data_IF_173623056395
#
_entry.id   IF_173623056395
#
_cell.length_a   1.000
_cell.length_b   1.000
_cell.length_c   1.000
_cell.angle_alpha   90.00
_cell.angle_beta   90.00
_cell.angle_gamma   90.00
#
_symmetry.space_group_name_H-M   'P 1'
#
loop_
_entity.id
_entity.type
_entity.pdbx_description
1 polymer ?
#
# COMPACT_ATOMS: atom_id res chain seq x y z
N UNK A 1 18.85 -13.19 -14.30
CA UNK A 1 19.83 -11.89 -13.45
C UNK A 1 19.22 -12.06 -12.44
N UNK A 2 19.67 -11.69 -11.09
CA UNK A 2 19.10 -11.26 -9.51
C UNK A 2 18.40 -10.21 -10.04
N UNK A 3 17.19 -10.28 -9.51
CA UNK A 3 16.98 -8.40 -9.64
C UNK A 3 17.33 -7.52 -8.57
N UNK A 4 18.03 -6.74 -9.01
CA UNK A 4 19.19 -5.74 -8.01
C UNK A 4 18.00 -4.27 -8.10
N UNK A 5 17.43 -3.76 -6.59
CA UNK A 5 16.29 -2.98 -6.52
C UNK A 5 17.50 -1.58 -5.30
N UNK A 6 17.64 -1.03 -5.56
CA UNK A 6 18.82 0.48 -4.97
C UNK A 6 17.43 1.27 -4.51
N UNK A 7 17.24 0.92 -3.12
CA UNK A 7 16.61 1.92 -2.13
C UNK A 7 17.26 3.37 -1.44
N UNK A 8 17.08 4.31 -1.06
CA UNK A 8 17.31 5.65 -0.15
C UNK A 8 16.70 5.16 0.91
N UNK A 9 17.29 4.99 2.18
CA UNK A 9 16.99 4.90 3.41
C UNK A 9 17.62 6.23 4.60
N UNK A 10 16.86 6.43 5.64
CA UNK A 10 17.19 7.55 6.24
C UNK A 10 18.37 6.93 7.36
N UNK A 11 18.89 7.62 7.87
CA UNK A 11 20.86 6.91 8.13
C UNK A 11 20.08 6.08 9.52
N UNK A 12 19.13 6.78 10.58
CA UNK A 12 18.72 5.85 11.60
C UNK A 12 18.02 4.60 11.06
N UNK A 13 17.60 4.60 10.18
CA UNK A 13 16.65 3.40 9.89
C UNK A 13 17.99 2.29 9.63
N UNK A 14 18.90 3.15 8.77
CA UNK A 14 20.06 2.00 8.47
C UNK A 14 20.85 1.42 9.22
N UNK A 15 20.92 2.05 10.36
CA UNK A 15 21.65 1.39 11.80
C UNK A 15 20.94 0.63 12.29
N UNK A 16 19.54 0.64 12.23
CA UNK A 16 18.83 -0.03 13.20
C UNK A 16 18.50 -1.56 12.27
N UNK A 17 18.98 -1.70 11.18
CA UNK A 17 19.19 -2.77 9.76
C UNK A 17 20.26 -2.87 10.09
N UNK A 18 21.48 -2.61 10.42
CA UNK A 18 22.92 -2.77 11.46
C UNK A 18 23.42 -3.74 12.02
N UNK A 19 22.52 -2.78 13.31
CA UNK A 19 22.40 -3.77 14.70
C UNK A 19 21.47 -4.97 14.78
N UNK A 20 20.18 -4.90 14.19
CA UNK A 20 19.78 -5.89 13.88
C UNK A 20 20.83 -7.62 12.53
N UNK A 21 21.15 -6.74 11.63
CA UNK A 21 22.01 -8.35 10.95
C UNK A 21 23.03 -8.18 11.83
N UNK A 22 24.22 -7.60 12.84
CA UNK A 22 25.24 -7.74 13.23
C UNK A 22 24.51 -9.30 14.61
N UNK A 23 23.12 -8.69 15.11
CA UNK A 23 22.78 -9.53 16.33
C UNK A 23 22.55 -10.81 15.99
N UNK A 24 22.34 -10.91 14.51
CA UNK A 24 21.49 -12.40 13.64
C UNK A 24 22.98 -13.12 12.91
N UNK A 25 23.86 -12.37 12.96
CA UNK A 25 24.87 -12.74 11.97
C UNK A 25 24.39 -13.03 10.23
N UNK A 26 23.83 -11.80 10.16
CA UNK A 26 23.28 -11.97 8.52
C UNK A 26 23.60 -10.80 8.24
N UNK A 27 23.60 -10.15 6.42
CA UNK A 27 24.25 -9.07 5.73
C UNK A 27 22.66 -8.36 5.97
N UNK A 28 22.83 -6.97 6.03
CA UNK A 28 21.93 -5.81 5.91
C UNK A 28 20.67 -6.50 4.56
N UNK A 29 21.66 -7.15 3.40
CA UNK A 29 20.37 -7.45 2.53
C UNK A 29 19.45 -8.60 3.03
N UNK A 30 20.50 -9.61 3.39
CA UNK A 30 19.17 -10.69 4.07
C UNK A 30 18.55 -10.23 4.81
N UNK A 31 18.54 -9.62 5.77
CA UNK A 31 17.55 -8.50 6.74
C UNK A 31 16.43 -7.56 5.98
N UNK A 32 17.18 -7.33 5.11
CA UNK A 32 15.85 -6.18 4.27
C UNK A 32 15.11 -7.91 3.93
N UNK A 33 15.70 -8.18 2.71
CA UNK A 33 14.78 -9.76 2.10
C UNK A 33 13.73 -10.50 3.20
N UNK A 34 14.20 -10.75 4.79
CA UNK A 34 13.25 -11.27 5.43
C UNK A 34 12.40 -10.16 6.05
N UNK A 35 12.64 -9.23 5.90
CA UNK A 35 11.65 -8.30 6.43
C UNK A 35 10.30 -7.90 4.87
N UNK A 36 10.69 -8.16 3.55
CA UNK A 36 10.36 -8.33 2.86
C UNK A 36 9.29 -8.86 2.67
N UNK A 37 9.79 -10.69 2.59
CA UNK A 37 8.83 -11.35 2.43
C UNK A 37 7.91 -11.84 3.87
N UNK A 38 8.45 -11.28 5.42
CA UNK A 38 7.51 -11.42 6.39
C UNK A 38 6.58 -10.47 6.26
N UNK A 39 6.44 -9.18 5.39
CA UNK A 39 5.49 -8.12 5.69
C UNK A 39 3.72 -8.51 5.20
N UNK A 40 3.07 -8.77 6.01
CA UNK A 40 1.85 -9.11 5.77
C UNK A 40 1.93 -8.59 4.83
N UNK A 41 1.03 -9.56 3.36
CA UNK A 41 0.30 -8.24 2.04
C UNK A 41 -0.55 -7.51 2.49
N UNK A 42 -0.61 -6.19 2.15
CA UNK A 42 -1.61 -5.36 2.68
C UNK A 42 -2.59 -6.15 1.89
N UNK A 43 -3.93 -6.02 2.99
CA UNK A 43 -5.42 -6.59 3.16
C UNK A 43 -5.89 -5.65 1.51
N UNK A 44 -6.35 -6.58 0.49
CA UNK A 44 -6.85 -6.16 0.03
C UNK A 44 -7.99 -5.71 0.42
N UNK A 45 -8.69 -4.04 -0.60
CA UNK A 45 -9.57 -3.04 0.15
C UNK A 45 -10.53 -3.94 0.18
N UNK A 46 -11.21 -4.19 1.12
CA UNK A 46 -12.91 -4.98 1.65
C UNK A 46 -13.80 -4.01 1.23
N UNK A 47 -13.76 -2.87 0.95
CA UNK A 47 -14.48 -2.06 0.55
C UNK A 47 -13.92 -1.22 -0.92
N UNK A 48 -15.10 -0.91 -1.72
CA UNK A 48 -13.93 -0.34 -3.13
C UNK A 48 -13.39 -1.32 -4.38
N UNK A 49 -13.67 -2.32 -4.49
CA UNK A 49 -12.47 -3.12 -4.95
C UNK A 49 -13.92 -4.48 -5.87
N UNK A 50 -13.52 -4.12 -7.53
CA UNK A 50 -13.97 -5.22 -8.29
C UNK A 50 -15.39 -5.86 -8.48
N UNK A 51 -16.34 -5.19 -7.25
CA UNK A 51 -17.62 -5.91 -7.73
C UNK A 51 -18.79 -4.46 -7.99
N UNK A 52 -18.26 -3.32 -8.57
CA UNK A 52 -18.83 -2.79 -9.94
C UNK A 52 -19.37 -3.53 -10.76
N UNK A 53 -20.85 -3.55 -10.92
CA UNK A 53 -20.89 -4.28 -12.31
C UNK A 53 -20.81 -4.56 -13.43
N UNK A 54 -19.57 -3.59 -13.93
CA UNK A 54 -19.00 -3.14 -14.81
C UNK A 54 -18.24 -1.84 -14.56
N UNK A 55 -17.40 -1.52 -15.71
CA UNK A 55 -17.29 -0.18 -15.74
C UNK A 55 -18.30 0.78 -16.54
N UNK A 56 -18.59 1.99 -15.68
CA UNK A 56 -19.60 3.45 -16.00
C UNK A 56 -18.95 4.19 -17.05
N UNK A 57 -19.76 4.66 -17.81
CA UNK A 57 -19.40 5.78 -18.85
C UNK A 57 -19.41 7.25 -17.65
N UNK A 58 -18.56 8.26 -18.18
CA UNK A 58 -18.15 9.04 -17.50
C UNK A 58 -19.90 9.51 -17.29
N UNK A 59 -20.97 9.76 -18.24
CA UNK A 59 -22.21 10.52 -18.23
C UNK A 59 -22.91 9.58 -17.19
N UNK A 60 -22.75 8.27 -16.76
CA UNK A 60 -23.60 7.73 -16.01
C UNK A 60 -22.91 7.73 -14.43
N UNK A 61 -21.59 8.01 -14.39
CA UNK A 61 -20.98 8.57 -13.13
C UNK A 61 -21.52 9.85 -13.01
N UNK A 62 -21.60 11.06 -13.73
CA UNK A 62 -22.34 12.12 -13.51
C UNK A 62 -24.18 12.34 -12.94
N UNK A 63 -24.58 11.13 -13.51
CA UNK A 63 -25.73 11.32 -12.64
C UNK A 63 -25.86 10.10 -11.88
N UNK A 64 -25.19 9.04 -11.59
CA UNK A 64 -24.96 8.81 -10.32
C UNK A 64 -24.85 9.79 -9.04
N UNK A 65 -23.65 10.79 -9.17
CA UNK A 65 -23.34 11.97 -8.70
C UNK A 65 -24.41 12.11 -8.31
N UNK A 66 -24.74 13.30 -9.17
CA UNK A 66 -26.21 14.17 -9.51
C UNK A 66 -27.32 13.76 -8.56
N UNK A 67 -27.56 12.61 -8.74
CA UNK A 67 -28.75 11.70 -7.48
C UNK A 67 -28.41 11.35 -5.96
N UNK A 68 -27.41 10.95 -6.11
CA UNK A 68 -26.82 11.06 -4.55
C UNK A 68 -26.71 12.21 -3.48
N UNK A 69 -26.55 13.73 -5.13
CA UNK A 69 -26.28 15.11 -4.00
C UNK A 69 -27.90 15.44 -3.64
N UNK A 70 -29.01 14.59 -4.33
CA UNK A 70 -30.57 14.71 -3.87
C UNK A 70 -31.03 14.60 -2.69
N UNK A 71 -30.46 13.58 -2.00
CA UNK A 71 -30.44 12.90 -0.98
C UNK A 71 -29.38 13.11 0.17
N UNK A 72 -29.61 14.35 1.59
CA UNK A 72 -28.68 14.80 2.05
C UNK A 72 -28.23 13.78 2.82
N UNK A 73 -26.43 13.98 3.16
CA UNK A 73 -26.13 13.54 3.93
C UNK A 73 -25.28 14.79 4.72
N UNK A 74 -25.31 15.31 5.49
CA UNK A 74 -24.48 16.65 6.08
C UNK A 74 -23.26 16.49 6.12
N UNK A 75 -22.83 17.21 5.47
CA UNK A 75 -21.27 17.45 5.47
C UNK A 75 -20.32 17.70 6.87
N UNK A 76 -20.49 16.43 7.51
CA UNK A 76 -19.30 16.47 8.46
C UNK A 76 -17.55 16.94 8.31
N UNK A 77 -17.12 18.07 7.94
CA UNK A 77 -15.73 18.58 8.12
C UNK A 77 -15.46 19.94 6.91
#
# INVERSE_FOLDING_TARGET
MPDETTITVPTRLYDRLLELASARGLTVAQVVQRLVDGAPSRPKPTMGGYRSGGPLAAEEIDRELADRTRFGLPSDG
#
